data_IF_982792479462
#
_entry.id   IF_982792479462
#
_cell.length_a   1.000
_cell.length_b   1.000
_cell.length_c   1.000
_cell.angle_alpha   90.00
_cell.angle_beta   90.00
_cell.angle_gamma   90.00
#
_symmetry.space_group_name_H-M   'P 1'
#
loop_
_entity.id
_entity.type
_entity.pdbx_description
1 polymer ?
#
# COMPACT_ATOMS: atom_id res chain seq x y z
N UNK A 1 1.41 -14.14 -1.51
CA UNK A 1 1.51 -12.50 -1.25
C UNK A 1 3.07 -11.85 -1.05
N UNK A 2 4.10 -10.75 -1.77
CA UNK A 2 5.23 -10.74 -1.77
C UNK A 2 5.39 -9.75 -0.75
N UNK A 3 6.53 -9.43 0.06
CA UNK A 3 7.06 -8.55 0.44
C UNK A 3 7.70 -7.47 -0.28
N UNK A 4 7.31 -6.05 0.00
CA UNK A 4 8.13 -4.97 -0.56
C UNK A 4 8.38 -4.31 0.29
N UNK A 5 9.56 -3.79 -0.35
CA UNK A 5 11.06 -3.05 0.74
C UNK A 5 10.65 -1.65 0.41
N UNK A 6 10.93 -1.38 1.67
CA UNK A 6 10.58 0.33 2.19
C UNK A 6 11.62 0.79 1.46
N UNK A 7 11.68 2.48 0.79
CA UNK A 7 12.44 3.27 0.38
C UNK A 7 12.51 3.96 1.31
N UNK A 8 13.19 4.65 1.94
CA UNK A 8 13.52 5.85 2.81
C UNK A 8 13.69 6.98 1.51
N UNK A 9 12.74 8.17 2.38
CA UNK A 9 13.13 9.86 1.38
C UNK A 9 14.24 9.98 2.14
N UNK A 10 14.75 11.46 1.21
CA UNK A 10 15.92 12.26 1.68
C UNK A 10 15.38 13.68 1.56
N UNK A 11 16.55 14.36 1.64
CA UNK A 11 16.37 15.70 1.54
C UNK A 11 17.01 16.16 0.08
N UNK A 12 17.55 14.88 -0.48
CA UNK A 12 17.61 15.37 -1.72
C UNK A 12 16.60 15.20 -2.73
N UNK A 13 15.32 14.36 -2.58
CA UNK A 13 14.46 13.73 -3.19
C UNK A 13 14.68 12.16 -3.00
N UNK A 14 13.60 11.07 -3.40
CA UNK A 14 13.55 10.09 -3.83
C UNK A 14 13.20 9.74 -5.21
N UNK A 15 13.59 9.13 -6.43
CA UNK A 15 12.97 7.94 -7.54
C UNK A 15 12.86 7.01 -6.92
N UNK A 16 11.15 6.54 -6.58
CA UNK A 16 10.66 5.33 -6.57
C UNK A 16 11.43 4.16 -7.30
N UNK A 17 11.89 3.03 -6.66
CA UNK A 17 11.59 1.67 -8.01
C UNK A 17 10.32 1.11 -7.60
N UNK A 18 9.93 0.86 -8.56
CA UNK A 18 8.63 -0.02 -8.76
C UNK A 18 8.79 -1.01 -9.07
N UNK A 19 7.77 -1.45 -7.77
CA UNK A 19 7.86 -3.67 -8.41
C UNK A 19 6.44 -3.34 -9.01
N UNK A 20 5.92 -4.82 -9.85
CA UNK A 20 4.95 -5.27 -10.26
C UNK A 20 3.60 -5.39 -9.16
N UNK A 21 2.87 -5.45 -9.08
CA UNK A 21 1.53 -5.53 -7.98
C UNK A 21 1.58 -7.02 -8.26
N UNK A 22 1.70 -8.30 -7.36
CA UNK A 22 0.88 -9.13 -7.21
C UNK A 22 -0.12 -9.63 -6.98
N UNK A 23 -0.76 -10.76 -7.50
CA UNK A 23 -1.86 -11.30 -8.06
C UNK A 23 -2.62 -11.80 -6.01
N UNK A 24 -1.71 -12.29 -6.09
CA UNK A 24 -1.88 -12.67 -4.84
C UNK A 24 -1.51 -11.81 -3.35
N UNK A 25 -1.78 -10.40 -3.75
CA UNK A 25 -1.36 -9.21 -3.08
C UNK A 25 -0.11 -9.39 -2.58
N UNK A 26 0.09 -8.25 -1.83
CA UNK A 26 1.61 -7.60 -1.22
C UNK A 26 1.75 -7.36 0.27
N UNK A 27 2.46 -7.08 0.64
CA UNK A 27 2.95 -6.68 2.05
C UNK A 27 3.96 -6.08 2.16
N UNK A 28 4.39 -4.88 3.64
CA UNK A 28 5.56 -4.38 4.04
C UNK A 28 5.34 -4.14 5.30
N UNK A 29 6.84 -3.44 6.61
CA UNK A 29 6.81 -3.62 7.57
C UNK A 29 6.08 -2.13 7.60
N UNK A 30 4.96 -1.71 8.60
CA UNK A 30 4.62 -0.58 8.49
C UNK A 30 4.91 -0.22 9.77
N UNK A 31 5.61 1.27 9.74
CA UNK A 31 6.04 1.72 10.81
C UNK A 31 5.07 2.94 11.56
N UNK A 32 4.04 3.15 10.33
CA UNK A 32 3.43 4.55 10.84
C UNK A 32 3.76 5.66 10.26
N UNK A 33 4.71 5.16 9.40
CA UNK A 33 5.08 6.71 8.55
C UNK A 33 5.98 5.85 7.32
N UNK A 34 5.11 4.51 6.99
CA UNK A 34 5.19 4.71 5.54
C UNK A 34 3.63 4.94 4.75
N UNK A 35 3.88 5.26 3.14
CA UNK A 35 3.23 5.61 2.78
C UNK A 35 3.35 4.71 0.98
N UNK A 36 2.62 3.92 0.46
CA UNK A 36 2.09 3.28 -0.67
C UNK A 36 1.99 4.25 -1.75
N UNK A 37 3.05 4.43 -2.46
CA UNK A 37 2.14 4.52 -4.13
C UNK A 37 1.93 3.32 -4.55
N UNK A 38 1.11 3.62 -5.75
CA UNK A 38 0.27 2.71 -6.53
C UNK A 38 0.44 3.65 -7.79
N UNK A 39 0.18 3.28 -8.81
CA UNK A 39 0.51 3.58 -10.43
C UNK A 39 -0.43 2.55 -11.01
N UNK A 40 -1.11 2.55 -12.00
CA UNK A 40 -2.02 2.16 -12.74
C UNK A 40 -1.90 2.71 -13.83
N UNK A 41 -0.98 1.98 -15.41
CA UNK A 41 -0.99 2.28 -16.35
C UNK A 41 -2.41 1.59 -17.03
N UNK A 42 -3.56 0.67 -17.11
CA UNK A 42 -4.79 0.34 -17.13
C UNK A 42 -5.75 1.59 -17.92
N UNK A 43 -6.08 0.92 -18.62
CA UNK A 43 -7.36 1.99 -19.18
C UNK A 43 -8.85 2.17 -18.32
N UNK A 44 -8.62 1.60 -16.94
CA UNK A 44 -9.68 1.31 -15.82
C UNK A 44 -8.93 1.66 -14.69
N UNK A 45 -9.95 1.81 -13.83
CA UNK A 45 -9.68 2.12 -12.54
C UNK A 45 -9.46 0.51 -11.97
N UNK A 46 -8.43 0.78 -11.29
CA UNK A 46 -8.12 -0.35 -10.18
C UNK A 46 -8.54 -0.37 -8.37
N UNK A 47 -9.06 -0.76 -7.98
CA UNK A 47 -9.14 -0.83 -6.09
C UNK A 47 -8.05 -1.39 -6.06
N UNK A 48 -7.52 -0.69 -4.92
CA UNK A 48 -6.06 -0.97 -3.91
C UNK A 48 -6.80 -0.86 -2.73
N UNK A 49 -6.85 -1.90 -1.76
CA UNK A 49 -7.30 -2.56 -0.20
C UNK A 49 -6.45 -2.75 0.57
N UNK A 50 -6.38 -1.59 1.57
CA UNK A 50 -5.22 -2.54 2.27
C UNK A 50 -5.97 -2.86 3.64
N UNK A 51 -5.74 -4.12 3.65
CA UNK A 51 -6.52 -4.87 5.01
C UNK A 51 -6.11 -3.90 6.77
N UNK A 52 -7.52 -3.51 7.15
CA UNK A 52 -7.26 -3.82 8.48
C UNK A 52 -7.07 -4.94 9.42
N UNK A 53 -6.26 -5.11 10.17
CA UNK A 53 -5.95 -6.52 10.91
C UNK A 53 -6.50 -6.19 12.45
N UNK A 54 -6.84 -5.18 12.98
CA UNK A 54 -7.34 -5.11 14.20
C UNK A 54 -8.37 -4.29 14.27
N UNK A 55 -9.59 -4.27 14.76
CA UNK A 55 -10.52 -3.91 14.95
C UNK A 55 -10.61 -2.56 15.18
N UNK A 56 -11.88 -1.53 15.21
CA UNK A 56 -11.64 -0.63 16.16
C UNK A 56 -12.46 -0.77 17.69
N UNK A 57 -12.51 0.43 18.50
CA UNK A 57 -13.08 0.16 19.87
C UNK A 57 -14.61 -0.80 19.54
N UNK A 58 -15.44 -0.40 18.44
CA UNK A 58 -16.68 -0.92 18.27
C UNK A 58 -16.92 -2.28 17.30
N UNK A 59 -15.54 -3.01 17.47
CA UNK A 59 -15.31 -4.36 16.73
C UNK A 59 -15.69 -4.46 15.83
N UNK A 60 -15.60 -3.20 14.51
CA UNK A 60 -15.46 -3.61 13.03
C UNK A 60 -14.13 -3.29 12.50
N UNK A 61 -13.55 -4.00 11.59
CA UNK A 61 -12.50 -3.91 10.99
C UNK A 61 -12.75 -3.02 9.99
N UNK A 62 -11.85 -2.03 9.17
CA UNK A 62 -12.10 -1.15 8.49
C UNK A 62 -11.19 -1.05 7.42
N UNK A 63 -11.01 -1.76 6.44
CA UNK A 63 -9.98 -1.86 5.04
C UNK A 63 -10.27 -0.65 4.41
N UNK A 64 -8.94 -0.25 3.96
CA UNK A 64 -8.79 1.36 3.48
C UNK A 64 -9.26 0.90 1.56
N UNK A 65 -10.30 0.99 0.87
CA UNK A 65 -10.25 0.76 -0.16
C UNK A 65 -10.13 1.87 -1.38
N UNK A 66 -8.89 2.32 -1.86
CA UNK A 66 -8.52 3.42 -2.78
C UNK A 66 -8.91 3.48 -4.26
N UNK A 67 -10.14 3.59 -5.20
CA UNK A 67 -10.28 3.34 -6.23
C UNK A 67 -8.75 4.27 -7.47
N UNK A 68 -7.97 3.59 -7.90
CA UNK A 68 -7.10 4.52 -8.26
C UNK A 68 -7.68 4.21 -10.15
N UNK A 69 -7.87 5.81 -10.34
CA UNK A 69 -8.15 6.00 -11.67
C UNK A 69 -7.21 5.37 -12.68
N UNK A 70 -7.53 5.32 -14.21
CA UNK A 70 -6.63 4.75 -15.48
C UNK A 70 -5.84 6.35 -15.55
N UNK A 71 -4.68 5.24 -15.76
CA UNK A 71 -3.26 6.37 -16.58
C UNK A 71 -3.07 6.82 -14.62
N UNK A 72 -3.73 6.87 -13.32
CA UNK A 72 -3.60 7.55 -12.65
C UNK A 72 -2.03 7.04 -11.60
N UNK A 73 -1.64 7.69 -10.76
CA UNK A 73 -0.57 7.35 -9.87
C UNK A 73 -0.92 8.39 -8.62
N UNK A 74 -0.79 7.24 -7.44
CA UNK A 74 -1.42 8.19 -5.88
C UNK A 74 -0.66 7.65 -5.00
N UNK A 75 -0.86 8.10 -3.70
CA UNK A 75 -0.15 8.00 -2.65
C UNK A 75 -0.83 7.66 -1.48
N UNK A 76 -1.07 6.54 -1.09
CA UNK A 76 -2.30 6.14 -0.10
C UNK A 76 -1.06 5.46 1.73
N UNK A 77 -1.54 6.38 2.75
CA UNK A 77 -1.20 6.58 3.56
C UNK A 77 -1.20 8.08 4.48
N UNK A 78 -0.41 7.93 5.46
CA UNK A 78 0.31 6.63 6.20
C UNK A 78 -0.84 6.10 7.11
N UNK A 79 -0.27 4.98 7.23
CA UNK A 79 -1.24 3.38 8.26
C UNK A 79 -1.09 3.28 9.72
N UNK A 80 -1.82 3.92 10.54
CA UNK A 80 -1.50 3.37 11.72
C UNK A 80 -1.47 2.20 12.45
N UNK A 81 -0.03 2.13 12.82
CA UNK A 81 0.16 0.61 13.36
C UNK A 81 -0.93 -0.02 13.96
N UNK A 82 -1.41 0.42 14.99
CA UNK A 82 -2.52 0.11 15.77
C UNK A 82 -3.67 -0.87 15.22
N UNK A 83 -4.15 -0.13 14.09
CA UNK A 83 -4.92 -0.90 13.06
C UNK A 83 -4.36 -2.02 11.59
N UNK A 84 -3.21 -1.49 11.40
CA UNK A 84 -3.52 -2.78 9.67
C UNK A 84 -1.92 -3.29 10.19
N UNK A 85 -1.59 -3.32 10.94
CA UNK A 85 0.01 -4.46 11.50
C UNK A 85 -0.81 -5.98 11.96
N UNK A 86 -0.16 -6.42 11.47
CA UNK A 86 -0.72 -7.96 11.83
C UNK A 86 0.50 -7.92 12.95
N UNK A 87 0.61 -9.37 14.08
CA UNK A 87 1.13 -9.76 14.55
C UNK A 87 2.88 -9.59 14.56
N UNK A 88 3.08 -9.59 13.38
CA UNK A 88 4.22 -9.54 13.01
C UNK A 88 4.67 -7.84 12.90
N UNK A 89 3.71 -6.67 12.73
CA UNK A 89 3.88 -5.63 11.93
C UNK A 89 3.68 -5.29 10.63
N UNK A 90 3.61 -6.22 10.26
CA UNK A 90 2.67 -6.50 8.14
C UNK A 90 1.79 -5.17 8.38
N UNK A 91 1.60 -4.99 7.35
CA UNK A 91 0.39 -4.45 6.71
C UNK A 91 -0.12 -5.03 5.44
N UNK A 92 -0.91 -5.05 5.14
CA UNK A 92 -1.00 -6.39 3.61
C UNK A 92 -1.91 -5.64 2.55
N UNK A 93 -1.78 -5.81 0.96
CA UNK A 93 -2.36 -5.09 0.50
C UNK A 93 -3.18 -6.38 -0.43
N UNK A 94 -4.24 -5.81 -1.29
CA UNK A 94 -4.79 -6.31 -2.43
C UNK A 94 -5.06 -5.16 -3.67
N UNK A 95 -5.44 -6.18 -4.67
CA UNK A 95 -5.59 -5.35 -6.15
C UNK A 95 -7.04 -5.84 -6.45
N UNK A 96 -7.82 -5.51 -7.34
CA UNK A 96 -8.96 -5.88 -7.79
C UNK A 96 -8.41 -6.39 -9.46
N UNK A 97 -7.11 -5.78 -10.10
CA UNK A 97 -6.51 -6.01 -10.99
C UNK A 97 -4.59 -5.70 -10.99
N UNK A 98 -3.90 -6.98 -11.55
CA UNK A 98 -2.23 -6.10 -11.10
C UNK A 98 -1.79 -6.30 -12.69
N UNK A 99 -1.90 -6.53 -13.65
CA UNK A 99 -1.01 -6.69 -14.89
C UNK A 99 -0.34 -4.95 -15.09
N UNK A 100 -1.18 -4.06 -15.15
CA UNK A 100 -0.69 -2.77 -15.36
C UNK A 100 -0.40 -2.16 -14.06
N UNK A 101 -0.37 -2.72 -12.84
CA UNK A 101 -0.37 -1.75 -11.63
C UNK A 101 1.19 -1.88 -10.91
N UNK A 102 2.25 -0.80 -10.93
CA UNK A 102 3.33 -1.07 -10.21
C UNK A 102 3.08 0.14 -8.64
N UNK A 103 3.77 -0.71 -7.49
CA UNK A 103 3.85 -0.23 -6.08
C UNK A 103 5.50 0.10 -5.94
N UNK A 104 5.03 0.89 -4.91
CA UNK A 104 6.66 1.14 -4.00
C UNK A 104 6.11 1.71 -2.80
N UNK A 105 6.54 1.48 -1.34
CA UNK A 105 6.40 2.01 0.07
C UNK A 105 7.32 2.89 0.00
N UNK A 106 7.31 4.00 0.15
CA UNK A 106 8.37 4.71 0.72
C UNK A 106 7.86 5.53 2.29
N UNK A 107 8.66 5.48 2.64
CA UNK A 107 8.79 6.02 4.27
C UNK A 107 9.43 7.47 4.39
N UNK A 108 8.80 8.30 5.20
CA UNK A 108 9.38 9.73 5.46
C UNK A 108 9.82 9.88 7.10
N UNK A 109 10.62 9.89 6.85
CA UNK A 109 11.86 10.08 8.26
C UNK A 109 11.00 10.84 9.45
#
# INVERSE_FOLDING_TARGET
>A
MSLISKQQTTKAGLTTTLASAVSGGDYFVNTGKSVLRVKNASSAAVTVTVAAQTACPLGTLHNIAVSVAAAGDVLIGPFPPAYYNDANGYAYITYSAVTSVTVAVVEIP
#
